data_IF_676384944660
#
_entry.id   IF_676384944660
#
_cell.length_a   1.000
_cell.length_b   1.000
_cell.length_c   1.000
_cell.angle_alpha   90.00
_cell.angle_beta   90.00
_cell.angle_gamma   90.00
#
_symmetry.space_group_name_H-M   'P 1'
#
loop_
_entity.id
_entity.type
_entity.pdbx_description
1 polymer ?
#
# COMPACT_ATOMS: atom_id res chain seq x y z
N UNK A 1 -18.40 6.93 5.41
CA UNK A 1 -17.83 6.88 4.34
C UNK A 1 -18.20 8.27 3.77
N UNK A 2 -17.72 8.82 2.66
CA UNK A 2 -18.59 9.87 1.86
C UNK A 2 -19.67 9.19 0.68
N UNK A 3 -18.89 7.89 0.16
CA UNK A 3 -20.15 7.15 -0.91
C UNK A 3 -21.20 6.63 0.31
N UNK A 4 -21.16 6.12 1.40
CA UNK A 4 -22.62 6.19 2.29
C UNK A 4 -23.35 6.75 2.46
N UNK A 5 -22.84 8.23 2.52
CA UNK A 5 -23.45 9.37 2.76
C UNK A 5 -24.39 9.84 0.89
N UNK A 6 -23.15 9.62 0.40
CA UNK A 6 -24.12 10.20 -1.41
C UNK A 6 -25.12 8.71 -1.89
N UNK A 7 -24.64 7.69 -1.08
CA UNK A 7 -25.73 6.11 -1.30
C UNK A 7 -26.95 7.04 -0.64
N UNK A 8 -26.62 7.31 0.09
CA UNK A 8 -28.27 7.95 1.38
C UNK A 8 -28.65 8.82 0.54
N UNK A 9 -28.40 9.89 -0.03
CA UNK A 9 -28.63 11.19 -0.81
C UNK A 9 -29.59 10.74 -2.01
N UNK A 10 -28.42 9.99 -2.78
CA UNK A 10 -29.18 9.51 -4.40
C UNK A 10 -29.83 8.54 -4.67
N UNK A 11 -30.23 7.86 -3.27
CA UNK A 11 -31.48 6.70 -2.69
C UNK A 11 -30.67 5.04 -3.60
N UNK A 12 -29.12 4.88 -3.58
CA UNK A 12 -28.54 3.81 -3.89
C UNK A 12 -28.00 2.66 -3.48
N UNK A 13 -28.35 1.60 -3.58
CA UNK A 13 -27.73 0.56 -2.39
C UNK A 13 -26.08 0.56 -2.76
N UNK A 14 -25.24 1.58 -1.27
CA UNK A 14 -24.06 1.15 -1.38
C UNK A 14 -23.04 0.28 -1.47
N UNK A 15 -23.71 -0.87 -1.28
CA UNK A 15 -23.16 -2.25 -1.16
C UNK A 15 -22.14 -2.28 -2.63
N UNK A 16 -22.37 -2.47 -3.83
CA UNK A 16 -21.67 -2.49 -4.47
C UNK A 16 -20.20 -1.51 -4.96
N UNK A 17 -20.68 -0.08 -4.12
CA UNK A 17 -20.08 0.79 -4.49
C UNK A 17 -18.84 0.92 -3.52
N UNK A 18 -19.17 0.29 -2.38
CA UNK A 18 -18.20 0.02 -1.60
C UNK A 18 -17.39 -0.59 -1.49
N UNK A 19 -17.62 -2.66 -2.16
CA UNK A 19 -17.02 -3.43 -2.62
C UNK A 19 -15.90 -2.63 -3.77
N UNK A 20 -16.20 -2.07 -4.75
CA UNK A 20 -15.52 -2.02 -5.82
C UNK A 20 -14.82 -0.45 -5.21
N UNK A 21 -15.07 -0.05 -4.11
CA UNK A 21 -14.48 1.29 -3.53
C UNK A 21 -12.99 0.43 -3.03
N UNK A 22 -12.98 -0.48 -2.02
CA UNK A 22 -12.17 -1.23 -1.63
C UNK A 22 -11.33 -2.23 -2.50
N UNK A 23 -11.70 -2.53 -3.23
CA UNK A 23 -10.81 -3.22 -4.35
C UNK A 23 -9.98 -2.33 -5.12
N UNK A 24 -10.37 -1.11 -5.17
CA UNK A 24 -9.23 -0.08 -6.14
C UNK A 24 -8.53 0.00 -5.03
N UNK A 25 -9.10 0.54 -4.17
CA UNK A 25 -8.29 0.92 -3.26
C UNK A 25 -6.59 0.33 -2.89
N UNK A 26 -7.05 -0.99 -2.24
CA UNK A 26 -6.23 -2.45 -1.87
C UNK A 26 -5.24 -2.49 -3.14
N UNK A 27 -5.61 -2.09 -4.50
CA UNK A 27 -5.07 -2.47 -5.85
C UNK A 27 -4.19 -0.86 -6.19
N UNK A 28 -4.51 0.13 -5.68
CA UNK A 28 -3.96 1.31 -5.60
C UNK A 28 -3.15 1.54 -4.75
N UNK A 29 -2.94 1.17 -3.79
CA UNK A 29 -2.34 0.97 -2.95
C UNK A 29 -0.80 0.05 -2.88
N UNK A 30 -1.07 -1.17 -3.77
CA UNK A 30 -0.14 -2.05 -4.40
C UNK A 30 0.50 -1.52 -5.58
N UNK A 31 0.20 -0.57 -6.38
CA UNK A 31 0.74 0.23 -7.25
C UNK A 31 2.12 0.67 -6.89
N UNK A 32 2.33 1.35 -5.73
CA UNK A 32 3.08 2.18 -5.37
C UNK A 32 4.17 1.85 -4.40
N UNK A 33 4.91 2.04 -4.12
CA UNK A 33 6.27 1.73 -3.13
C UNK A 33 5.38 2.12 -1.65
N UNK A 34 5.11 3.36 -1.60
CA UNK A 34 4.89 3.58 -0.30
C UNK A 34 2.88 3.69 -0.02
N UNK A 35 2.21 3.00 -0.85
CA UNK A 35 0.51 2.42 -0.92
C UNK A 35 0.50 1.56 0.24
N UNK A 36 1.32 0.68 0.64
CA UNK A 36 1.36 -0.04 1.76
C UNK A 36 2.62 -0.39 2.59
N UNK A 37 2.47 -0.79 3.85
CA UNK A 37 3.71 -1.04 4.33
C UNK A 37 4.65 -2.06 4.34
N UNK A 38 3.93 -3.77 3.18
CA UNK A 38 4.46 -4.39 2.77
C UNK A 38 5.60 -3.85 1.55
N UNK A 39 4.78 -3.18 0.83
CA UNK A 39 5.82 -2.62 -0.57
C UNK A 39 7.33 -1.84 -0.32
N UNK A 40 6.84 -1.24 0.53
CA UNK A 40 8.19 -0.14 1.42
C UNK A 40 8.80 -1.32 1.49
N UNK A 41 8.49 -2.58 2.23
CA UNK A 41 9.45 -3.79 3.23
C UNK A 41 10.28 -4.15 1.56
N UNK A 42 9.27 -4.54 0.36
CA UNK A 42 9.72 -5.33 -0.67
C UNK A 42 10.90 -4.33 -1.78
N UNK A 43 10.24 -3.35 -1.35
CA UNK A 43 10.92 -2.02 -2.48
C UNK A 43 12.56 -1.62 -2.13
N UNK A 44 12.57 -1.20 -0.75
CA UNK A 44 13.86 -1.08 0.25
C UNK A 44 14.51 -2.28 0.20
N UNK A 45 13.88 -3.85 0.37
CA UNK A 45 14.88 -5.02 0.25
C UNK A 45 15.71 -5.12 -1.08
N UNK A 46 14.87 -4.94 -1.80
CA UNK A 46 15.35 -4.88 -3.60
C UNK A 46 16.38 -3.96 -3.92
N UNK A 47 16.43 -2.76 -3.06
CA UNK A 47 17.09 -1.37 -3.66
C UNK A 47 16.11 -0.69 -4.86
N UNK A 48 14.94 -0.83 -5.04
CA UNK A 48 14.31 -0.16 -6.10
C UNK A 48 14.15 1.09 -5.61
N UNK A 49 13.80 2.08 -6.92
CA UNK A 49 13.60 2.86 -6.43
C UNK A 49 11.81 3.20 -6.57
N UNK A 50 11.53 4.40 -7.00
CA UNK A 50 10.30 4.68 -6.57
C UNK A 50 9.33 4.39 -7.95
N UNK A 51 10.25 4.96 -8.72
CA UNK A 51 9.94 4.40 -10.39
C UNK A 51 10.14 3.12 -10.75
N UNK A 52 10.70 2.90 -10.50
CA UNK A 52 11.31 1.37 -10.66
C UNK A 52 9.95 0.20 -10.41
N UNK A 53 10.03 0.61 -9.05
CA UNK A 53 8.93 -0.12 -8.54
C UNK A 53 7.58 0.08 -9.46
N UNK A 54 6.92 1.54 -9.38
CA UNK A 54 5.79 1.73 -10.47
C UNK A 54 6.02 0.96 -12.11
N UNK A 55 7.41 0.71 -12.35
CA UNK A 55 7.09 0.08 -13.61
C UNK A 55 6.76 -1.18 -13.26
N UNK A 56 7.80 -1.79 -12.33
CA UNK A 56 7.43 -3.47 -12.75
C UNK A 56 5.99 -3.76 -11.89
N UNK A 57 5.82 -3.26 -10.61
CA UNK A 57 4.31 -3.80 -10.05
C UNK A 57 3.29 -2.70 -10.78
N UNK A 58 2.99 -1.90 -11.11
CA UNK A 58 2.61 -0.91 -11.45
C UNK A 58 1.33 -1.50 -13.13
N UNK A 59 2.44 -2.01 -13.96
CA UNK A 59 1.44 -2.47 -15.15
C UNK A 59 0.67 -3.83 -15.00
N UNK A 60 1.71 -4.50 -14.21
CA UNK A 60 0.47 -5.78 -13.87
C UNK A 60 -0.88 -5.54 -13.07
N UNK A 61 -0.61 -4.28 -11.74
CA UNK A 61 -1.61 -3.24 -11.43
C UNK A 61 -2.60 -2.86 -12.30
N UNK A 62 -2.20 -2.09 -13.61
CA UNK A 62 -3.17 -1.67 -14.45
C UNK A 62 -4.01 -2.59 -15.10
N UNK A 63 -3.26 -3.91 -15.86
CA UNK A 63 -4.10 -5.19 -16.02
C UNK A 63 -4.88 -5.42 -14.84
N UNK A 64 -4.54 -5.62 -13.84
CA UNK A 64 -5.40 -6.17 -12.51
C UNK A 64 -6.94 -5.01 -12.68
N UNK A 65 -6.68 -4.11 -12.36
CA UNK A 65 -7.41 -2.88 -12.65
C UNK A 65 -8.61 -2.85 -13.42
N UNK A 66 -8.22 -3.02 -14.55
CA UNK A 66 -8.99 -3.03 -16.11
C UNK A 66 -10.10 -4.29 -15.98
N UNK A 67 -9.12 -5.39 -15.30
CA UNK A 67 -10.19 -7.15 -14.80
C UNK A 67 -11.32 -6.77 -13.63
N UNK A 68 -11.38 -5.77 -12.86
CA UNK A 68 -11.36 -5.81 -11.89
C UNK A 68 -12.80 -4.95 -11.55
N UNK A 69 -12.46 -3.59 -12.65
CA UNK A 69 -13.47 -2.65 -13.54
C UNK A 69 -14.50 -3.62 -14.43
N UNK A 70 -13.95 -4.32 -14.91
CA UNK A 70 -14.82 -5.34 -15.79
C UNK A 70 -16.11 -6.24 -14.82
N UNK A 71 -15.24 -6.82 -14.36
CA UNK A 71 -16.14 -7.35 -13.26
C UNK A 71 -16.52 -7.06 -12.60
N UNK A 72 -16.80 -5.96 -11.49
CA UNK A 72 -17.59 -5.16 -10.82
C UNK A 72 -18.73 -4.64 -11.88
N UNK A 73 -18.23 -4.14 -13.43
CA UNK A 73 -18.88 -3.02 -13.72
C UNK A 73 -20.50 -4.63 -14.60
N UNK A 74 -19.78 -5.63 -15.01
CA UNK A 74 -20.67 -7.18 -15.49
C UNK A 74 -21.68 -7.50 -13.95
N UNK A 75 -21.10 -7.48 -12.97
CA UNK A 75 -21.90 -7.71 -11.48
C UNK A 75 -22.88 -7.09 -11.24
N UNK A 76 -22.44 -6.08 -11.24
CA UNK A 76 -23.45 -4.76 -10.89
C UNK A 76 -23.99 -4.07 -11.68
N UNK A 77 -23.74 -4.29 -13.47
CA UNK A 77 -24.57 -3.56 -14.19
C UNK A 77 -26.29 -3.24 -13.79
N UNK A 78 -26.35 -4.25 -13.69
CA UNK A 78 -28.33 -4.26 -13.29
C UNK A 78 -28.28 -3.92 -11.84
N UNK A 79 -27.70 -3.75 -10.95
CA UNK A 79 -28.69 -3.54 -10.01
C UNK A 79 -28.38 -1.86 -9.64
N UNK A 80 -26.90 -1.56 -10.38
CA UNK A 80 -26.71 -0.06 -10.53
C UNK A 80 -27.51 1.09 -11.85
N UNK A 81 -27.91 -0.16 -12.89
CA UNK A 81 -29.17 0.11 -13.86
C UNK A 81 -30.30 0.70 -13.08
N UNK A 82 -30.99 -0.24 -12.38
CA UNK A 82 -31.70 -0.24 -11.52
C UNK A 82 -32.19 0.64 -10.65
N UNK A 83 -30.99 1.30 -9.62
CA UNK A 83 -30.89 2.21 -9.14
C UNK A 83 -30.55 3.93 -9.60
N UNK A 84 -30.72 3.68 -10.79
CA UNK A 84 -30.58 5.35 -11.58
C UNK A 84 -32.02 5.21 -12.06
N UNK A 85 -32.51 3.75 -12.50
CA UNK A 85 -34.05 3.98 -12.25
C UNK A 85 -35.17 4.88 -11.86
N UNK A 86 -34.86 4.43 -10.41
CA UNK A 86 -35.88 5.27 -9.31
C UNK A 86 -35.69 6.75 -9.62
N UNK A 87 -36.86 7.30 -9.52
CA UNK A 87 -36.85 8.22 -9.22
C UNK A 87 -36.36 8.97 -7.95
N UNK A 88 -35.36 10.04 -8.03
CA UNK A 88 -35.00 10.64 -7.03
C UNK A 88 -35.62 10.92 -5.76
N UNK A 89 -35.51 10.30 -4.76
CA UNK A 89 -36.36 10.29 -3.36
C UNK A 89 -36.55 11.10 -3.04
N UNK A 90 -37.83 12.11 -2.45
CA UNK A 90 -37.66 13.53 -2.30
C UNK A 90 -37.73 13.60 -0.35
N UNK A 91 -36.13 12.51 -0.10
CA UNK A 91 -35.60 13.25 1.35
C UNK A 91 -34.64 14.08 1.14
N UNK A 92 -35.50 15.15 1.75
CA UNK A 92 -34.81 16.41 1.98
C UNK A 92 -33.17 16.35 1.65
N UNK A 93 -32.43 16.96 0.91
CA UNK A 93 -31.13 17.22 0.96
C UNK A 93 -30.37 17.67 2.01
N UNK A 94 -30.12 16.54 3.24
CA UNK A 94 -29.50 16.95 4.20
C UNK A 94 -28.16 17.83 3.50
N UNK A 95 -28.17 19.21 4.51
CA UNK A 95 -26.93 19.98 3.60
C UNK A 95 -26.32 19.00 3.61
N UNK A 96 -24.89 18.25 2.53
CA UNK A 96 -24.27 17.71 1.94
C UNK A 96 -23.19 18.75 3.74
N UNK A 97 -22.64 17.80 4.38
CA UNK A 97 -22.25 18.78 5.23
C UNK A 97 -21.11 19.13 4.92
N UNK A 98 -20.38 20.22 4.67
CA UNK A 98 -19.71 20.68 3.81
C UNK A 98 -18.91 20.67 5.09
N UNK A 99 -17.61 20.32 4.36
CA UNK A 99 -16.16 20.19 5.44
C UNK A 99 -15.98 21.33 6.20
N UNK A 100 -16.28 21.19 7.31
CA UNK A 100 -15.92 22.77 8.04
C UNK A 100 -15.05 23.68 7.36
N UNK A 101 -15.39 24.58 7.47
CA UNK A 101 -15.37 25.62 6.11
C UNK A 101 -13.65 25.65 5.86
N UNK A 102 -13.13 24.81 5.21
CA UNK A 102 -11.52 24.44 5.49
C UNK A 102 -10.91 25.85 4.99
N UNK A 103 -10.01 25.99 5.75
CA UNK A 103 -9.40 27.49 5.72
C UNK A 103 -8.35 27.52 4.46
N UNK A 104 -8.95 28.28 3.75
CA UNK A 104 -8.15 28.02 1.96
C UNK A 104 -6.63 27.94 1.81
N UNK A 105 -6.51 28.93 3.30
CA UNK A 105 -4.81 28.73 3.13
C UNK A 105 -3.93 27.01 3.75
N UNK A 106 -5.24 26.52 4.81
CA UNK A 106 -4.73 25.53 5.16
C UNK A 106 -4.77 24.17 4.37
N UNK A 107 -5.99 24.68 3.28
CA UNK A 107 -6.11 23.38 2.27
C UNK A 107 -4.99 23.80 1.02
N UNK A 108 -4.30 24.72 0.43
CA UNK A 108 -3.33 24.98 -0.14
C UNK A 108 -2.28 24.78 0.43
N UNK A 109 -1.91 24.87 1.68
CA UNK A 109 -0.63 24.74 2.61
C UNK A 109 -0.31 23.07 2.26
N UNK A 110 -1.72 22.48 2.63
CA UNK A 110 -1.51 20.61 2.53
C UNK A 110 -1.19 20.12 1.82
N UNK A 111 -2.19 20.63 0.41
CA UNK A 111 -2.13 20.63 -1.19
C UNK A 111 -0.54 20.21 -1.42
N UNK A 112 0.28 22.12 -1.12
CA UNK A 112 1.49 21.47 -1.33
C UNK A 112 2.51 21.01 -0.57
N UNK A 113 1.97 20.61 0.61
CA UNK A 113 2.70 19.87 1.18
C UNK A 113 3.00 18.29 0.44
N UNK A 114 1.69 17.78 0.29
CA UNK A 114 1.52 16.08 -0.63
C UNK A 114 2.12 16.71 -2.42
N UNK A 115 2.06 17.65 -2.92
CA UNK A 115 3.05 17.67 -4.67
C UNK A 115 4.98 17.75 -4.03
N UNK A 116 5.17 18.21 -2.59
CA UNK A 116 6.52 18.23 -2.41
C UNK A 116 6.67 17.18 -1.77
N UNK A 117 5.41 15.76 -1.23
CA UNK A 117 6.06 14.22 -1.29
C UNK A 117 6.11 13.73 -1.80
N UNK A 118 5.43 13.87 -3.44
CA UNK A 118 5.12 13.09 -4.56
C UNK A 118 6.44 13.52 -5.12
N UNK A 119 6.73 14.97 -5.03
CA UNK A 119 8.17 15.28 -5.96
C UNK A 119 9.23 14.51 -5.32
N UNK A 120 9.60 14.54 -4.20
CA UNK A 120 10.53 13.90 -3.05
C UNK A 120 10.63 12.37 -4.00
N UNK A 121 9.40 11.87 -3.68
CA UNK A 121 9.62 10.00 -3.66
C UNK A 121 9.80 9.72 -5.23
N UNK A 122 9.55 10.69 -6.09
CA UNK A 122 9.73 10.29 -7.69
C UNK A 122 11.64 10.72 -7.95
N UNK A 123 11.88 12.02 -7.48
CA UNK A 123 13.10 12.61 -7.28
C UNK A 123 14.30 11.55 -6.11
N UNK A 124 13.75 10.51 -5.19
CA UNK A 124 14.64 10.07 -4.66
C UNK A 124 15.52 9.59 -4.73
N UNK A 125 15.86 8.82 -6.28
CA UNK A 125 16.56 8.39 -6.62
C UNK A 125 18.08 8.82 -6.72
N UNK A 126 17.77 10.36 -7.61
CA UNK A 126 18.85 11.01 -7.50
C UNK A 126 19.39 12.05 -6.00
N UNK A 127 18.24 12.01 -4.64
CA UNK A 127 18.93 12.38 -3.84
C UNK A 127 19.49 11.32 -2.92
N UNK A 128 19.58 10.10 -3.42
CA UNK A 128 20.17 9.23 -2.15
C UNK A 128 19.17 9.31 -0.81
N UNK A 129 17.98 9.93 -0.76
CA UNK A 129 16.94 10.04 0.20
C UNK A 129 16.01 8.34 0.22
N UNK A 130 15.94 7.77 1.46
CA UNK A 130 15.46 6.52 1.53
C UNK A 130 13.89 7.02 1.94
N UNK A 131 12.80 6.20 0.81
CA UNK A 131 11.51 5.98 1.17
C UNK A 131 10.86 6.94 3.06
N UNK A 132 11.71 6.34 3.89
CA UNK A 132 11.65 6.55 4.76
C UNK A 132 11.86 7.70 5.79
N UNK A 133 13.01 7.91 5.21
CA UNK A 133 13.39 9.52 5.34
C UNK A 133 12.45 10.38 4.82
N UNK A 134 11.71 10.48 3.64
CA UNK A 134 10.83 10.87 2.95
C UNK A 134 9.56 11.60 3.37
N UNK A 135 9.39 10.28 4.23
CA UNK A 135 7.92 10.05 5.37
C UNK A 135 8.49 11.50 6.50
N UNK A 136 9.86 11.13 7.31
CA UNK A 136 9.60 11.43 8.04
C UNK A 136 9.75 13.23 8.40
N UNK A 137 10.32 13.40 6.82
CA UNK A 137 10.15 14.57 6.37
C UNK A 137 9.16 15.54 5.99
N UNK A 138 8.11 14.22 5.43
CA UNK A 138 6.73 14.74 5.37
C UNK A 138 6.24 15.42 6.76
N UNK A 139 6.36 14.04 7.60
CA UNK A 139 5.59 14.19 8.09
C UNK A 139 5.82 15.72 9.50
N UNK A 140 7.35 15.63 9.33
CA UNK A 140 7.36 16.89 10.01
C UNK A 140 6.49 18.35 9.52
N UNK A 141 6.91 17.96 7.98
CA UNK A 141 6.67 19.33 7.04
C UNK A 141 4.61 19.79 7.47
N UNK A 142 3.89 18.31 7.46
CA UNK A 142 2.71 18.53 7.48
C UNK A 142 2.62 19.05 9.23
N UNK A 143 2.88 18.55 10.12
CA UNK A 143 2.84 18.89 11.67
C UNK A 143 3.44 20.46 11.63
N UNK A 144 4.51 20.74 11.09
CA UNK A 144 4.38 22.50 10.79
C UNK A 144 3.67 23.38 10.48
N UNK A 145 3.08 23.02 9.34
CA UNK A 145 1.88 23.96 8.41
C UNK A 145 0.84 23.80 9.20
N UNK A 146 0.64 22.59 9.87
CA UNK A 146 -0.67 22.56 10.80
C UNK A 146 -0.70 23.08 11.97
N UNK A 147 0.58 23.33 12.82
CA UNK A 147 0.97 24.29 13.78
C UNK A 147 0.84 26.17 13.21
N UNK A 148 0.76 26.05 12.05
CA UNK A 148 0.74 27.74 11.77
C UNK A 148 -0.34 27.90 11.07
N UNK A 149 -1.50 26.86 10.72
CA UNK A 149 -2.43 27.31 9.88
C UNK A 149 -4.02 26.95 10.63
N UNK A 150 -3.79 25.89 11.82
CA UNK A 150 -4.87 25.10 12.31
C UNK A 150 -4.71 25.31 14.08
N UNK A 151 -3.22 25.74 14.35
CA UNK A 151 -3.21 25.76 15.88
C UNK A 151 -2.66 24.64 16.36
N UNK A 152 -2.18 24.46 17.55
CA UNK A 152 -1.65 22.64 18.05
C UNK A 152 -2.78 22.21 18.82
N UNK A 153 -4.08 22.24 19.01
CA UNK A 153 -5.26 21.66 18.75
C UNK A 153 -5.14 20.82 17.53
N UNK A 154 -5.23 21.10 16.33
CA UNK A 154 -5.13 20.28 15.37
C UNK A 154 -3.98 19.78 15.32
N UNK A 155 -2.92 19.76 15.79
CA UNK A 155 -1.69 18.94 15.55
C UNK A 155 -1.71 17.99 16.60
N UNK A 156 -2.32 18.41 17.72
CA UNK A 156 -2.85 16.96 18.98
C UNK A 156 -3.85 16.11 18.36
N UNK A 157 -4.54 16.23 17.38
CA UNK A 157 -5.78 15.81 16.92
C UNK A 157 -4.96 14.60 16.10
N UNK A 158 -4.30 15.28 14.90
CA UNK A 158 -3.41 14.41 13.95
C UNK A 158 -2.37 13.52 14.71
N UNK A 159 -1.57 13.69 15.66
CA UNK A 159 -0.92 13.00 16.48
C UNK A 159 -1.72 11.75 17.48
N UNK A 160 -2.79 12.13 17.64
CA UNK A 160 -3.91 10.96 18.01
C UNK A 160 -4.38 10.03 17.06
N UNK A 161 -4.35 10.53 16.24
CA UNK A 161 -5.13 9.52 14.90
C UNK A 161 -4.25 8.67 14.39
N UNK A 162 -2.61 8.65 14.97
CA UNK A 162 -1.46 7.92 14.48
C UNK A 162 -1.88 5.98 15.29
N UNK A 163 -1.51 5.33 14.95
CA UNK A 163 -1.57 4.25 15.25
C UNK A 163 -0.40 3.90 15.93
N UNK A 164 -0.22 4.19 16.69
CA UNK A 164 1.00 3.86 18.02
C UNK A 164 0.80 2.56 18.08
N UNK A 165 -0.08 1.27 18.41
CA UNK A 165 -0.07 0.25 18.53
C UNK A 165 0.55 -1.08 17.20
N UNK A 166 0.20 -0.27 16.21
CA UNK A 166 0.62 -1.00 14.84
C UNK A 166 2.32 -1.41 14.68
N UNK A 167 2.79 0.31 14.98
CA UNK A 167 3.96 0.91 15.28
C UNK A 167 4.68 -0.07 16.07
N UNK A 168 4.66 -0.04 17.25
CA UNK A 168 4.95 -1.31 18.22
C UNK A 168 5.06 -2.27 17.91
N UNK A 169 3.79 -2.86 17.11
CA UNK A 169 3.84 -4.18 16.91
C UNK A 169 4.56 -4.38 15.64
N UNK A 170 4.63 -3.77 14.66
CA UNK A 170 5.96 -4.11 13.40
C UNK A 170 7.28 -3.78 14.56
N UNK A 171 8.09 -2.90 15.20
CA UNK A 171 9.00 -2.90 15.72
C UNK A 171 9.33 -4.53 16.24
N UNK A 172 8.52 -5.30 16.99
CA UNK A 172 8.48 -5.93 17.34
C UNK A 172 8.55 -7.40 16.72
N UNK A 173 7.52 -7.25 15.96
CA UNK A 173 8.25 -8.35 14.31
C UNK A 173 8.93 -8.48 14.00
N UNK A 174 9.91 -6.97 13.68
CA UNK A 174 11.12 -6.56 12.71
C UNK A 174 12.11 -7.29 13.73
N UNK A 175 12.37 -6.95 14.77
CA UNK A 175 12.97 -7.89 15.87
C UNK A 175 13.22 -9.05 15.87
N UNK A 176 11.92 -9.61 16.22
CA UNK A 176 11.93 -11.68 15.99
C UNK A 176 12.12 -11.97 14.49
N UNK A 177 11.66 -11.06 13.53
CA UNK A 177 12.37 -11.88 12.28
C UNK A 177 14.03 -11.32 12.02
N UNK A 178 14.23 -10.69 12.51
CA UNK A 178 15.97 -10.19 12.16
C UNK A 178 16.70 -11.68 13.17
N UNK A 179 16.01 -11.66 14.45
CA UNK A 179 16.20 -12.93 15.48
C UNK A 179 16.43 -14.25 15.31
N UNK A 180 15.35 -14.48 14.18
CA UNK A 180 14.72 -15.97 13.03
C UNK A 180 16.11 -15.87 12.25
N UNK A 181 16.65 -15.11 11.57
CA UNK A 181 17.45 -15.09 10.71
C UNK A 181 18.85 -15.13 11.09
N UNK A 182 18.77 -14.74 12.20
CA UNK A 182 20.03 -15.34 12.66
C UNK A 182 20.41 -16.67 13.33
N UNK A 183 19.60 -17.52 13.62
CA UNK A 183 19.33 -18.93 13.38
C UNK A 183 19.32 -19.39 12.67
N UNK A 184 19.20 -19.41 11.29
CA UNK A 184 19.69 -19.63 10.09
C UNK A 184 18.39 -19.98 9.52
N UNK A 185 17.28 -20.45 9.94
CA UNK A 185 15.83 -21.26 9.85
C UNK A 185 15.68 -20.64 8.70
N UNK A 186 15.72 -19.46 8.23
CA UNK A 186 15.33 -18.37 6.81
C UNK A 186 16.04 -19.40 6.01
N UNK A 187 17.64 -20.06 5.95
CA UNK A 187 18.16 -21.08 5.27
C UNK A 187 17.75 -22.01 5.09
N UNK A 188 17.16 -22.89 5.95
CA UNK A 188 16.76 -24.25 6.11
C UNK A 188 15.72 -23.74 5.42
N UNK A 189 14.30 -23.21 5.13
CA UNK A 189 13.06 -23.32 4.27
C UNK A 189 13.63 -22.49 2.97
N UNK A 190 14.41 -22.04 2.65
CA UNK A 190 15.16 -21.67 1.34
C UNK A 190 15.35 -22.92 0.70
N UNK A 191 16.12 -23.80 1.59
CA UNK A 191 16.49 -24.87 1.12
C UNK A 191 15.93 -26.38 0.60
N UNK A 192 14.89 -26.03 1.71
CA UNK A 192 13.68 -27.10 1.48
C UNK A 192 12.90 -26.55 0.58
N UNK A 193 12.47 -25.84 0.14
CA UNK A 193 11.28 -24.74 -1.28
C UNK A 193 12.67 -25.76 -2.33
N UNK A 194 13.84 -24.62 -2.34
CA UNK A 194 14.47 -25.25 -3.64
C UNK A 194 14.91 -26.69 -3.81
N UNK A 195 14.93 -27.78 -2.63
CA UNK A 195 14.68 -29.22 -3.00
C UNK A 195 13.61 -29.97 -4.10
N UNK A 196 12.54 -29.17 -3.04
CA UNK A 196 11.11 -29.57 -3.62
C UNK A 196 10.82 -29.23 -5.15
N UNK A 197 11.06 -27.83 -5.27
CA UNK A 197 11.42 -27.32 -6.73
C UNK A 197 12.16 -28.27 -7.80
N UNK A 198 13.00 -29.02 -7.26
CA UNK A 198 14.16 -29.57 -8.43
C UNK A 198 15.49 -28.93 -8.97
N UNK A 199 15.08 -27.34 -8.12
CA UNK A 199 16.44 -26.13 -8.62
C UNK A 199 14.97 -25.69 -10.19
N UNK A 200 14.76 -25.85 -10.13
CA UNK A 200 13.40 -25.33 -11.39
C UNK A 200 12.96 -24.13 -10.95
N UNK A 201 13.50 -22.68 -10.97
CA UNK A 201 13.33 -21.50 -10.83
C UNK A 201 11.51 -21.16 -10.97
N UNK A 202 10.97 -21.72 -12.52
CA UNK A 202 9.47 -21.46 -12.21
C UNK A 202 8.59 -22.09 -10.94
N UNK A 203 9.10 -23.46 -10.95
CA UNK A 203 8.50 -23.82 -9.44
C UNK A 203 8.42 -23.35 -8.60
N UNK A 204 10.24 -22.23 -8.36
CA UNK A 204 9.69 -21.89 -7.16
C UNK A 204 8.96 -20.68 -6.80
N UNK A 205 8.65 -20.07 -8.05
CA UNK A 205 7.94 -18.73 -8.10
C UNK A 205 6.54 -19.30 -7.78
N UNK A 206 5.56 -20.05 -8.53
CA UNK A 206 4.43 -21.00 -8.17
C UNK A 206 4.75 -20.99 -6.78
N UNK A 207 5.49 -21.82 -6.22
CA UNK A 207 5.05 -22.40 -4.89
C UNK A 207 4.68 -20.90 -4.06
N UNK A 208 5.63 -20.20 -4.25
CA UNK A 208 6.03 -18.75 -3.69
C UNK A 208 4.16 -18.66 -3.88
N UNK A 209 3.73 -17.93 -4.93
CA UNK A 209 2.73 -17.52 -5.35
C UNK A 209 1.69 -18.04 -4.81
N UNK A 210 1.48 -19.32 -4.60
CA UNK A 210 0.53 -20.16 -4.32
C UNK A 210 0.62 -20.30 -2.65
N UNK A 211 1.89 -19.96 -2.00
CA UNK A 211 2.00 -19.76 -0.43
C UNK A 211 1.09 -18.43 -0.26
N UNK A 212 1.78 -17.65 -0.90
CA UNK A 212 1.31 -16.29 -0.32
C UNK A 212 -0.30 -16.12 -1.07
N UNK A 213 -0.89 -16.60 -1.75
CA UNK A 213 -2.14 -16.23 -1.98
C UNK A 213 -2.83 -17.00 -0.75
N UNK A 214 -2.68 -18.16 -0.40
CA UNK A 214 -3.15 -18.75 1.05
C UNK A 214 -2.98 -18.66 2.37
N UNK A 215 -1.69 -18.02 2.30
CA UNK A 215 -1.52 -17.30 3.04
C UNK A 215 -1.69 -15.64 3.70
N UNK A 216 -2.14 -14.98 2.81
CA UNK A 216 -2.62 -13.35 2.41
C UNK A 216 -4.29 -13.72 3.35
N UNK A 217 -4.97 -14.67 3.02
CA UNK A 217 -6.15 -14.95 3.61
C UNK A 217 -6.46 -15.01 5.31
N UNK A 218 -4.89 -15.79 5.68
CA UNK A 218 -4.86 -16.06 6.58
C UNK A 218 -3.87 -15.24 8.23
N UNK A 219 -3.39 -14.51 7.72
CA UNK A 219 -1.81 -13.90 7.87
C UNK A 219 -2.15 -12.71 7.45
N UNK A 220 -1.48 -11.23 8.10
CA UNK A 220 -1.40 -9.91 7.92
C UNK A 220 -0.78 -10.06 6.54
N UNK A 221 -0.45 -9.30 5.56
CA UNK A 221 0.47 -9.45 4.36
C UNK A 221 1.75 -8.26 4.87
N UNK A 222 2.23 -7.99 6.17
CA UNK A 222 3.35 -7.42 6.60
C UNK A 222 4.46 -8.13 7.09
N UNK A 223 3.77 -9.14 8.26
CA UNK A 223 4.47 -10.19 8.72
C UNK A 223 4.87 -10.89 7.73
N UNK A 224 3.99 -11.63 6.65
CA UNK A 224 4.29 -12.05 5.53
C UNK A 224 5.66 -12.19 4.52
N UNK A 225 5.43 -10.44 4.47
CA UNK A 225 6.29 -9.83 3.48
C UNK A 225 7.58 -9.50 4.31
N UNK A 226 7.54 -9.13 5.16
CA UNK A 226 9.19 -9.10 6.54
C UNK A 226 9.83 -10.62 6.39
N UNK A 227 8.93 -11.70 6.48
CA UNK A 227 9.37 -13.11 6.61
C UNK A 227 10.18 -13.57 5.50
N UNK A 228 9.22 -13.09 4.18
CA UNK A 228 9.45 -14.07 3.09
C UNK A 228 9.93 -13.26 2.08
N UNK A 229 10.80 -11.88 2.34
CA UNK A 229 12.00 -11.07 1.26
C UNK A 229 13.23 -11.86 1.76
N UNK A 230 13.36 -12.30 2.63
CA UNK A 230 15.11 -12.61 3.57
C UNK A 230 14.95 -14.00 2.90
N UNK A 231 13.86 -14.67 3.04
CA UNK A 231 13.75 -16.24 2.20
C UNK A 231 13.92 -15.89 1.03
N UNK A 232 13.22 -15.10 -0.39
CA UNK A 232 13.36 -15.28 -1.76
C UNK A 232 14.66 -14.88 -1.84
N UNK A 233 15.34 -13.95 -1.08
CA UNK A 233 16.61 -13.39 -1.15
C UNK A 233 17.78 -14.50 -0.71
N UNK A 234 17.91 -15.71 0.34
CA UNK A 234 18.56 -16.75 0.23
C UNK A 234 18.28 -17.83 -0.62
N UNK A 235 17.05 -17.98 -1.63
CA UNK A 235 17.05 -18.89 -2.28
C UNK A 235 17.44 -18.41 -3.92
N UNK A 236 17.29 -17.34 -3.98
CA UNK A 236 18.41 -16.63 -5.25
C UNK A 236 19.87 -16.64 -4.63
N UNK A 237 20.75 -16.44 -3.58
CA UNK A 237 21.89 -16.84 -2.92
C UNK A 237 22.45 -18.64 -3.67
N UNK A 238 21.33 -18.88 -2.98
CA UNK A 238 21.68 -20.33 -3.39
C UNK A 238 21.72 -21.10 -4.67
N UNK A 239 20.45 -20.19 -5.61
CA UNK A 239 20.40 -20.82 -6.64
C UNK A 239 21.05 -19.55 -7.76
N UNK A 240 22.15 -19.22 -7.25
CA UNK A 240 23.12 -18.44 -8.03
C UNK A 240 22.42 -17.06 -8.92
N UNK A 241 21.00 -17.16 -8.63
CA UNK A 241 20.35 -15.90 -8.99
C UNK A 241 20.67 -15.07 -9.18
N UNK A 242 21.51 -13.98 -10.29
CA UNK A 242 21.28 -13.00 -10.17
C UNK A 242 19.76 -11.80 -10.21
N UNK A 243 19.42 -11.62 -9.02
CA UNK A 243 18.53 -10.37 -8.84
C UNK A 243 18.65 -9.85 -10.24
N UNK A 244 18.61 -9.35 -11.56
CA UNK A 244 18.34 -8.39 -12.35
C UNK A 244 18.42 -7.06 -12.09
N UNK A 245 18.16 -6.56 -11.01
CA UNK A 245 17.99 -5.45 -10.48
C UNK A 245 18.99 -5.43 -8.65
N UNK A 246 20.07 -5.57 -9.10
CA UNK A 246 21.40 -5.33 -8.26
C UNK A 246 22.38 -4.14 -9.26
N UNK A 247 22.90 -3.31 -9.47
CA UNK A 247 23.69 -2.35 -9.83
C UNK A 247 24.58 -2.66 -8.65
N UNK A 248 25.89 -3.51 -8.58
CA UNK A 248 26.56 -3.64 -7.73
C UNK A 248 27.02 -2.80 -7.02
N UNK A 249 26.33 -2.56 -6.12
CA UNK A 249 26.77 -2.02 -4.51
C UNK A 249 28.00 -2.70 -4.22
N UNK A 250 28.99 -2.42 -4.44
CA UNK A 250 30.95 -2.40 -4.11
C UNK A 250 30.90 -0.98 -2.94
N UNK A 251 30.49 -1.91 -1.95
CA UNK A 251 31.26 -1.32 -0.62
C UNK A 251 31.80 -2.56 0.38
#
# INVERSE_FOLDING_TARGET
TVTLELAQILCFDPVPMILSEVFCANLGGAATMCGDPPNIIIGTALGYTFTDFIKNTGVIIGICFVFVLIFFWLCFRKPLKASEARPPGRRRLAPLRRPPSANRKAFVADVIVFLIAVALLVTHAQTGLTVSCIGVIVACLTLLVTVFTNGGAAVKELLRGVDYKTLLFFIGLFISVAGLEQTGVLKLIAQFISNISGGSIKVVILIILLLSAVCSALIDNIPFAATMVPVVQSIAATQGIKFFLFPSINC
#
